data_IF_263859797754
#
_entry.id   IF_263859797754
#
_cell.length_a   1.000
_cell.length_b   1.000
_cell.length_c   1.000
_cell.angle_alpha   90.00
_cell.angle_beta   90.00
_cell.angle_gamma   90.00
#
_symmetry.space_group_name_H-M   'P 1'
#
loop_
_entity.id
_entity.type
_entity.pdbx_description
1 polymer ?
#
# COMPACT_ATOMS: atom_id res chain seq x y z
N UNK A 1 9.94 43.96 23.72
CA UNK A 1 9.05 43.81 22.65
C UNK A 1 8.92 42.24 22.88
N UNK A 2 7.82 41.69 23.45
CA UNK A 2 7.50 40.27 23.93
C UNK A 2 6.21 39.95 22.74
N UNK A 3 6.91 38.98 22.22
CA UNK A 3 5.95 38.46 21.05
C UNK A 3 5.52 36.81 21.62
N UNK A 4 3.81 37.07 21.59
CA UNK A 4 3.00 36.46 22.23
C UNK A 4 2.92 34.97 20.81
N UNK A 5 3.64 33.78 20.96
CA UNK A 5 2.96 33.09 20.37
C UNK A 5 1.74 32.35 20.82
N UNK A 6 0.59 32.94 19.78
CA UNK A 6 -0.63 32.63 20.08
C UNK A 6 -0.89 31.01 20.26
N UNK A 7 -0.82 30.47 21.46
CA UNK A 7 -1.38 28.65 21.65
C UNK A 7 -2.71 28.36 20.98
N UNK A 8 -2.25 27.35 19.94
CA UNK A 8 -2.84 26.51 19.33
C UNK A 8 -3.69 26.03 20.53
N UNK A 9 -5.07 26.66 19.95
CA UNK A 9 -6.22 26.05 21.09
C UNK A 9 -6.72 24.95 20.41
N UNK A 10 -6.35 23.40 20.91
CA UNK A 10 -6.42 22.36 21.05
C UNK A 10 -8.33 22.09 20.34
N UNK A 11 -8.73 22.04 19.53
CA UNK A 11 -10.21 21.77 19.22
C UNK A 11 -10.29 20.43 19.92
N UNK A 12 -11.65 19.93 20.52
CA UNK A 12 -11.66 18.92 21.39
C UNK A 12 -11.72 18.05 20.66
N UNK A 13 -11.33 16.43 20.56
CA UNK A 13 -11.46 15.90 19.67
C UNK A 13 -12.65 15.30 19.47
N UNK A 14 -13.08 15.09 18.31
CA UNK A 14 -13.89 14.32 17.62
C UNK A 14 -14.50 12.57 17.68
N UNK A 15 -13.28 12.40 18.81
CA UNK A 15 -12.75 10.71 18.87
C UNK A 15 -13.97 10.56 20.24
N UNK A 16 -14.03 9.43 20.50
CA UNK A 16 -14.95 8.46 21.33
C UNK A 16 -13.91 8.62 22.75
N UNK A 17 -14.64 8.92 23.51
CA UNK A 17 -13.64 9.14 24.92
C UNK A 17 -12.97 8.42 25.27
N UNK A 18 -13.73 6.90 24.86
CA UNK A 18 -12.74 5.82 26.00
C UNK A 18 -11.54 5.71 24.49
N UNK A 19 -11.48 5.75 23.37
CA UNK A 19 -9.95 5.57 22.38
C UNK A 19 -9.34 6.74 23.28
N UNK A 20 -9.63 7.98 23.29
CA UNK A 20 -9.02 8.78 24.14
C UNK A 20 -8.21 8.48 25.32
N UNK A 21 -9.23 7.98 26.53
CA UNK A 21 -8.32 7.50 27.49
C UNK A 21 -7.12 6.51 27.56
N UNK A 22 -7.43 5.54 26.28
CA UNK A 22 -6.68 4.71 25.83
C UNK A 22 -5.38 5.39 25.53
N UNK A 23 -5.40 6.73 24.41
CA UNK A 23 -4.60 7.00 24.25
C UNK A 23 -3.43 7.95 24.86
N UNK A 24 -4.18 8.32 25.72
CA UNK A 24 -3.20 8.76 26.97
C UNK A 24 -2.84 7.91 28.31
N UNK A 25 -3.13 6.59 28.34
CA UNK A 25 -3.07 5.26 29.09
C UNK A 25 -1.82 4.97 28.37
N UNK A 26 -1.82 4.14 27.45
CA UNK A 26 -0.53 4.32 26.02
C UNK A 26 0.26 5.17 26.42
N UNK A 27 0.35 6.38 26.12
CA UNK A 27 1.44 7.83 26.41
C UNK A 27 2.22 7.33 27.38
N UNK A 28 1.50 7.64 28.68
CA UNK A 28 2.18 7.45 29.77
C UNK A 28 2.88 6.26 30.01
N UNK A 29 2.97 5.07 29.71
CA UNK A 29 3.17 3.84 29.21
C UNK A 29 4.74 3.57 28.23
N UNK A 30 5.25 5.30 27.73
CA UNK A 30 5.98 5.42 26.80
C UNK A 30 5.87 4.55 25.65
N UNK A 31 4.49 4.31 25.09
CA UNK A 31 4.50 3.89 23.65
C UNK A 31 4.53 4.68 22.59
N UNK A 32 4.98 4.09 21.78
CA UNK A 32 4.93 5.53 20.19
C UNK A 32 3.42 5.47 19.65
N UNK A 33 2.93 6.48 19.83
CA UNK A 33 1.69 6.51 19.33
C UNK A 33 1.31 7.67 18.07
N UNK A 34 0.54 7.17 16.98
CA UNK A 34 0.61 7.79 16.31
C UNK A 34 0.49 9.72 16.05
N UNK A 35 0.50 10.36 15.56
CA UNK A 35 0.03 11.84 15.46
C UNK A 35 -1.36 11.95 15.26
N UNK A 36 -1.94 13.20 15.78
CA UNK A 36 -3.31 13.37 15.97
C UNK A 36 -3.94 13.11 14.23
N UNK A 37 -3.45 13.93 13.47
CA UNK A 37 -3.55 13.98 12.57
C UNK A 37 -3.73 13.01 11.26
N UNK A 38 -3.55 12.21 11.90
CA UNK A 38 -3.39 10.56 11.19
C UNK A 38 -4.53 9.91 11.31
N UNK A 39 -5.96 10.32 12.18
CA UNK A 39 -6.87 9.82 13.04
C UNK A 39 -7.73 10.28 11.95
N UNK A 40 -8.57 9.82 10.98
CA UNK A 40 -9.40 10.36 10.74
C UNK A 40 -11.03 10.57 11.21
N UNK A 41 -11.22 11.54 10.45
CA UNK A 41 -12.85 11.91 11.37
C UNK A 41 -13.94 10.70 10.43
N UNK A 42 -15.23 11.02 10.95
CA UNK A 42 -16.49 9.84 10.29
C UNK A 42 -16.25 10.39 8.87
N UNK A 43 -16.23 11.98 8.52
CA UNK A 43 -16.23 12.66 7.09
C UNK A 43 -14.90 12.08 6.27
N UNK A 44 -13.85 12.30 6.59
CA UNK A 44 -13.04 12.05 6.01
C UNK A 44 -12.86 10.41 5.64
N UNK A 45 -13.62 9.71 6.61
CA UNK A 45 -13.58 7.96 6.25
C UNK A 45 -14.81 7.79 5.27
N UNK A 46 -15.52 8.71 5.26
CA UNK A 46 -16.37 8.58 3.98
C UNK A 46 -16.30 8.87 2.52
N UNK A 47 -15.37 10.21 2.56
CA UNK A 47 -14.58 10.59 1.63
C UNK A 47 -13.60 9.62 0.92
N UNK A 48 -13.10 9.05 1.91
CA UNK A 48 -12.06 7.85 1.58
C UNK A 48 -12.77 6.69 0.93
N UNK A 49 -13.41 6.26 1.48
CA UNK A 49 -14.79 5.10 1.39
C UNK A 49 -15.22 5.00 -0.13
N UNK A 50 -15.63 6.55 -0.28
CA UNK A 50 -15.69 7.02 -2.12
C UNK A 50 -14.42 6.56 -3.09
N UNK A 51 -13.10 7.11 -2.77
CA UNK A 51 -12.34 6.99 -3.55
C UNK A 51 -11.63 5.27 -3.43
N UNK A 52 -12.29 4.58 -2.40
CA UNK A 52 -11.73 3.23 -2.67
C UNK A 52 -12.23 2.50 -2.99
N UNK A 53 -13.67 2.67 -3.53
CA UNK A 53 -14.84 2.00 -3.95
C UNK A 53 -14.33 2.38 -5.78
N UNK A 54 -14.21 3.54 -6.16
CA UNK A 54 -13.82 3.67 -7.32
C UNK A 54 -12.18 2.80 -7.81
N UNK A 55 -11.25 3.00 -6.72
CA UNK A 55 -10.28 2.19 -6.82
C UNK A 55 -10.36 0.74 -7.18
N UNK A 56 -10.63 0.00 -5.91
CA UNK A 56 -11.47 -1.15 -6.25
C UNK A 56 -12.50 -1.30 -7.98
N UNK A 57 -13.05 -0.63 -7.99
CA UNK A 57 -13.59 -0.79 -9.92
C UNK A 57 -12.92 -0.78 -10.57
N UNK A 58 -11.69 -0.03 -10.33
CA UNK A 58 -10.60 0.06 -11.28
C UNK A 58 -9.79 -1.48 -11.26
N UNK A 59 -9.49 -2.06 -10.82
CA UNK A 59 -9.05 -3.05 -10.40
C UNK A 59 -9.77 -4.14 -10.88
N UNK A 60 -11.19 -4.03 -10.78
CA UNK A 60 -12.02 -5.05 -11.22
C UNK A 60 -11.83 -5.07 -12.84
N UNK A 61 -11.86 -3.84 -13.45
CA UNK A 61 -12.05 -3.70 -14.77
C UNK A 61 -10.57 -4.06 -15.37
N UNK A 62 -9.56 -3.57 -14.79
CA UNK A 62 -8.23 -4.48 -15.73
C UNK A 62 -8.23 -6.11 -15.34
N UNK A 63 -8.63 -6.35 -14.05
CA UNK A 63 -8.62 -8.25 -14.19
C UNK A 63 -9.40 -8.56 -15.25
N UNK A 64 -10.34 -7.78 -15.99
CA UNK A 64 -11.53 -8.27 -16.92
C UNK A 64 -10.59 -7.98 -18.28
N UNK A 65 -9.53 -6.82 -18.22
CA UNK A 65 -9.01 -7.03 -19.87
C UNK A 65 -7.77 -7.06 -19.77
N UNK A 66 -6.86 -7.17 -18.69
CA UNK A 66 -5.62 -7.50 -18.78
C UNK A 66 -5.33 -8.78 -19.81
N UNK A 67 -4.38 -8.80 -20.89
CA UNK A 67 -4.22 -10.52 -21.40
C UNK A 67 -3.07 -10.06 -21.53
N UNK A 68 -1.95 -11.57 -22.16
CA UNK A 68 -0.98 -11.28 -23.11
C UNK A 68 -1.06 -10.65 -24.56
N UNK A 69 0.01 -10.21 -24.88
CA UNK A 69 0.17 -8.88 -25.95
C UNK A 69 0.22 -7.44 -25.96
N UNK A 70 -1.18 -7.22 -24.34
CA UNK A 70 -0.94 -5.89 -24.01
C UNK A 70 0.44 -5.40 -23.67
N UNK A 71 0.87 -4.14 -24.09
CA UNK A 71 1.90 -3.34 -23.82
C UNK A 71 0.96 -2.76 -21.74
N UNK A 72 2.47 -2.22 -21.40
CA UNK A 72 2.22 -1.54 -20.22
C UNK A 72 1.60 0.04 -20.35
N UNK A 73 1.79 0.27 -21.20
CA UNK A 73 1.45 1.58 -22.10
C UNK A 73 -0.25 1.39 -22.10
N UNK A 74 -1.33 0.31 -22.60
CA UNK A 74 -1.99 0.34 -22.79
C UNK A 74 -2.97 0.03 -21.60
N UNK A 75 -2.48 -0.45 -20.20
CA UNK A 75 -2.61 -0.44 -19.30
C UNK A 75 -2.62 0.85 -18.33
N UNK A 76 -1.32 1.61 -18.68
CA UNK A 76 -1.60 3.49 -17.66
C UNK A 76 -2.61 3.65 -19.02
N UNK A 77 -3.14 3.75 -20.38
CA UNK A 77 -4.27 4.45 -20.74
C UNK A 77 -5.62 4.34 -20.05
N UNK A 78 -5.52 2.23 -19.81
CA UNK A 78 -6.47 2.20 -19.28
C UNK A 78 -7.21 2.69 -18.23
N UNK A 79 -6.00 3.03 -16.77
CA UNK A 79 -6.27 3.47 -15.87
C UNK A 79 -6.53 4.84 -15.86
N UNK A 80 -5.63 5.58 -16.55
CA UNK A 80 -5.96 6.94 -17.10
C UNK A 80 -7.66 7.22 -17.48
N UNK A 81 -8.32 6.41 -18.33
CA UNK A 81 -9.46 6.47 -18.77
C UNK A 81 -10.58 6.50 -17.90
N UNK A 82 -10.65 5.03 -17.21
CA UNK A 82 -11.27 4.49 -16.24
C UNK A 82 -11.63 5.41 -15.09
N UNK A 83 -10.09 6.16 -14.45
CA UNK A 83 -10.06 7.10 -13.55
C UNK A 83 -10.93 8.56 -13.52
N UNK A 84 -10.59 9.05 -15.15
CA UNK A 84 -11.45 10.63 -14.89
C UNK A 84 -12.48 10.03 -15.32
N UNK A 85 -12.89 9.45 -16.32
CA UNK A 85 -14.53 9.19 -16.55
C UNK A 85 -15.48 8.87 -15.26
N UNK A 86 -14.48 8.57 -13.93
CA UNK A 86 -15.36 8.59 -12.82
C UNK A 86 -15.45 9.69 -11.72
N UNK A 87 -14.66 10.95 -12.88
CA UNK A 87 -14.16 12.21 -12.07
C UNK A 87 -13.49 12.29 -10.97
N UNK A 88 -12.26 11.26 -10.68
CA UNK A 88 -11.24 10.70 -9.97
C UNK A 88 -9.82 11.27 -11.03
N UNK A 89 -8.75 11.53 -10.06
CA UNK A 89 -7.43 11.76 -10.72
C UNK A 89 -6.60 10.83 -10.09
N UNK A 90 -5.98 10.07 -11.12
CA UNK A 90 -4.87 9.05 -10.77
C UNK A 90 -3.71 9.61 -9.99
N UNK A 91 -3.06 9.00 -9.07
CA UNK A 91 -2.96 9.74 -7.53
C UNK A 91 -1.04 9.78 -8.22
N UNK A 92 -0.51 8.92 -9.08
CA UNK A 92 0.37 8.59 -9.27
C UNK A 92 1.26 9.72 -10.45
N UNK A 93 0.07 10.25 -11.26
CA UNK A 93 0.54 11.22 -12.08
C UNK A 93 0.57 12.39 -11.67
N UNK A 94 2.32 12.76 -12.01
CA UNK A 94 3.41 13.93 -11.80
C UNK A 94 3.76 13.73 -10.67
N UNK A 95 3.00 12.60 -9.54
CA UNK A 95 3.60 12.48 -8.05
C UNK A 95 4.64 12.79 -7.90
N UNK A 96 5.57 14.26 -7.36
CA UNK A 96 7.08 14.08 -7.51
C UNK A 96 7.77 13.53 -8.69
N UNK A 97 7.26 13.86 -10.09
CA UNK A 97 8.10 13.68 -11.38
C UNK A 97 7.25 12.64 -12.00
N UNK A 98 6.75 11.61 -11.62
CA UNK A 98 6.35 10.03 -11.84
C UNK A 98 5.53 10.15 -13.28
N UNK A 99 6.12 10.04 -14.40
CA UNK A 99 4.83 10.38 -15.43
C UNK A 99 3.80 9.75 -15.30
N UNK A 100 3.30 8.20 -15.16
CA UNK A 100 2.46 7.48 -15.37
C UNK A 100 1.08 7.96 -14.63
N UNK A 101 -0.26 6.54 -14.88
CA UNK A 101 -1.35 6.39 -13.87
C UNK A 101 -1.33 5.69 -13.23
N UNK A 102 -0.12 4.68 -13.39
CA UNK A 102 -0.11 3.28 -12.59
C UNK A 102 1.39 3.01 -12.72
N UNK A 103 1.39 2.38 -11.47
CA UNK A 103 2.90 1.49 -11.81
C UNK A 103 2.79 -0.02 -12.07
N UNK A 104 3.62 -0.41 -12.91
CA UNK A 104 3.28 -1.88 -13.75
C UNK A 104 4.81 -2.46 -13.54
N UNK A 105 4.64 -3.62 -12.88
CA UNK A 105 6.13 -4.20 -12.29
C UNK A 105 5.68 -5.52 -12.58
N UNK A 106 6.67 -5.80 -13.18
CA UNK A 106 6.78 -7.29 -14.81
C UNK A 106 7.65 -7.79 -14.24
N UNK A 107 7.78 -9.23 -13.46
CA UNK A 107 8.65 -10.31 -12.89
C UNK A 107 9.62 -9.63 -12.26
N UNK A 108 10.59 -9.31 -12.59
CA UNK A 108 11.91 -9.16 -11.36
C UNK A 108 11.85 -7.26 -11.06
N UNK A 109 10.93 -6.71 -11.94
CA UNK A 109 10.13 -5.24 -11.58
C UNK A 109 9.82 -5.42 -9.96
N UNK A 110 10.20 -4.77 -8.73
CA UNK A 110 9.89 -4.77 -6.90
C UNK A 110 8.29 -3.88 -7.42
N UNK A 111 8.63 -2.81 -7.84
CA UNK A 111 7.62 -1.78 -7.81
C UNK A 111 8.02 -0.76 -8.45
N UNK A 112 6.94 0.56 -8.77
CA UNK A 112 7.07 1.61 -9.19
C UNK A 112 7.53 1.86 -10.78
N UNK A 113 7.54 0.71 -11.25
CA UNK A 113 7.69 0.11 -12.84
C UNK A 113 6.79 1.20 -13.50
N UNK A 114 7.57 1.65 -15.13
CA UNK A 114 7.13 3.22 -15.78
C UNK A 114 6.23 1.93 -16.89
N UNK A 115 5.24 2.25 -17.17
CA UNK A 115 4.59 2.22 -18.02
C UNK A 115 5.06 2.72 -19.63
N UNK A 116 5.14 1.44 -20.46
CA UNK A 116 5.78 1.80 -21.17
C UNK A 116 5.62 0.67 -22.74
N UNK A 117 5.37 1.49 -23.64
CA UNK A 117 4.55 0.93 -25.23
C UNK A 117 5.88 -0.56 -25.81
N UNK A 118 7.01 -0.49 -25.12
CA UNK A 118 7.81 -1.56 -25.57
C UNK A 118 8.04 -2.71 -24.93
N UNK A 119 7.08 -2.35 -23.42
CA UNK A 119 7.18 -3.22 -22.74
C UNK A 119 5.58 -4.43 -22.87
N UNK A 120 5.69 -5.60 -23.49
CA UNK A 120 4.68 -6.28 -23.69
C UNK A 120 4.64 -7.52 -22.92
N UNK A 121 3.34 -7.61 -22.75
CA UNK A 121 3.16 -8.97 -21.43
C UNK A 121 3.34 -10.24 -22.74
N UNK A 122 3.65 -11.00 -21.73
CA UNK A 122 4.12 -12.59 -22.74
C UNK A 122 3.56 -13.60 -21.64
N UNK A 123 3.34 -14.56 -22.28
CA UNK A 123 2.41 -16.10 -21.86
C UNK A 123 3.86 -16.32 -20.42
N UNK A 124 3.74 -16.77 -18.99
CA UNK A 124 4.80 -16.39 -18.16
C UNK A 124 4.97 -15.50 -17.36
N UNK A 125 4.34 -14.28 -17.65
CA UNK A 125 4.97 -12.91 -16.84
C UNK A 125 3.93 -13.29 -15.59
N UNK A 126 4.28 -12.71 -14.51
CA UNK A 126 3.16 -12.13 -13.25
C UNK A 126 3.61 -11.06 -13.42
N UNK A 127 2.58 -9.63 -13.31
CA UNK A 127 2.62 -8.31 -13.16
C UNK A 127 1.85 -7.83 -11.93
N UNK A 128 2.62 -6.61 -11.55
CA UNK A 128 1.86 -5.67 -9.97
C UNK A 128 1.59 -4.84 -11.34
N UNK A 129 -0.09 -4.45 -11.07
CA UNK A 129 -0.15 -3.42 -11.23
C UNK A 129 -0.94 -2.45 -10.05
N UNK A 130 -0.16 -1.64 -9.78
CA UNK A 130 -0.70 -0.65 -8.67
C UNK A 130 -1.37 0.34 -9.29
N UNK A 131 -2.55 0.68 -8.78
CA UNK A 131 -3.53 1.93 -8.24
C UNK A 131 -3.66 2.47 -7.47
N UNK A 132 -3.57 4.28 -7.82
CA UNK A 132 -4.19 5.01 -6.62
C UNK A 132 -4.85 6.02 -7.23
N UNK A 133 -5.94 6.35 -6.52
CA UNK A 133 -7.30 7.04 -6.50
C UNK A 133 -7.02 8.15 -6.00
N UNK A 134 -7.66 9.83 -6.38
CA UNK A 134 -7.92 10.74 -5.54
C UNK A 134 -9.24 11.44 -6.15
N UNK A 135 -10.18 11.01 -5.00
CA UNK A 135 -11.72 11.96 -5.62
C UNK A 135 -12.16 12.39 -4.65
N UNK A 136 -12.57 13.66 -5.07
CA UNK A 136 -13.03 14.70 -3.81
C UNK A 136 -11.83 15.47 -2.88
N UNK A 137 -10.27 14.97 -3.31
CA UNK A 137 -9.60 15.06 -2.67
C UNK A 137 -9.20 14.54 -1.31
N UNK A 138 -9.86 12.94 -1.46
CA UNK A 138 -9.56 11.79 -0.54
C UNK A 138 -8.73 10.76 -1.49
N UNK A 139 -7.76 10.25 -0.86
CA UNK A 139 -6.68 8.98 -1.39
C UNK A 139 -7.25 7.73 -0.92
N UNK A 140 -7.51 7.07 -2.11
CA UNK A 140 -7.31 5.37 -2.10
C UNK A 140 -6.25 4.64 -2.61
N UNK A 141 -5.73 3.81 -2.03
CA UNK A 141 -4.66 2.77 -3.25
C UNK A 141 -5.08 1.42 -2.71
N UNK A 142 -4.33 0.79 -3.88
CA UNK A 142 -4.57 -0.65 -3.61
C UNK A 142 -3.27 -1.23 -4.89
N UNK A 143 -2.74 -2.44 -5.20
CA UNK A 143 -2.23 -3.05 -6.16
C UNK A 143 -2.93 -4.91 -6.11
N UNK A 144 -2.91 -5.10 -7.51
CA UNK A 144 -3.10 -6.69 -7.37
C UNK A 144 -2.08 -7.04 -8.81
N UNK A 145 -1.55 -8.24 -8.16
CA UNK A 145 -0.76 -9.77 -9.15
C UNK A 145 -2.10 -9.50 -9.98
N UNK A 146 -1.32 -10.11 -11.32
CA UNK A 146 -2.06 -11.24 -12.49
C UNK A 146 -1.02 -11.47 -13.16
N UNK A 147 -1.60 -13.10 -13.38
CA UNK A 147 -1.01 -14.03 -14.22
C UNK A 147 -0.86 -14.17 -15.61
N UNK A 148 0.00 -13.92 -16.63
CA UNK A 148 -0.44 -13.86 -17.74
C UNK A 148 -0.18 -15.16 -18.44
N UNK A 149 -1.52 -15.35 -19.07
CA UNK A 149 -0.71 -16.73 -19.81
C UNK A 149 -0.48 -18.25 -18.84
N UNK A 150 0.32 -19.25 -19.24
CA UNK A 150 1.19 -20.68 -18.35
C UNK A 150 2.35 -19.87 -17.48
N UNK A 151 2.19 -19.50 -16.32
CA UNK A 151 2.83 -18.98 -14.84
C UNK A 151 4.06 -20.47 -14.75
N UNK A 152 4.97 -20.51 -14.15
CA UNK A 152 5.25 -21.53 -13.73
C UNK A 152 4.90 -21.67 -12.33
N UNK A 153 5.05 -22.84 -12.06
CA UNK A 153 4.57 -23.28 -10.46
C UNK A 153 4.98 -22.38 -9.53
N UNK A 154 6.76 -22.38 -10.00
CA UNK A 154 7.24 -21.57 -8.76
C UNK A 154 7.04 -19.98 -8.55
N UNK A 155 6.57 -19.48 -9.72
CA UNK A 155 6.20 -17.84 -9.83
C UNK A 155 4.35 -17.64 -9.22
N UNK A 156 3.98 -19.14 -9.54
CA UNK A 156 2.11 -18.97 -8.88
C UNK A 156 2.16 -18.96 -7.41
N UNK A 157 3.49 -19.81 -6.84
CA UNK A 157 3.66 -20.08 -5.43
C UNK A 157 4.19 -18.49 -4.91
N UNK A 158 5.01 -17.69 -5.76
CA UNK A 158 5.26 -16.65 -4.90
C UNK A 158 4.34 -15.47 -5.11
N UNK A 159 3.43 -15.59 -6.22
CA UNK A 159 2.07 -14.91 -6.46
C UNK A 159 1.13 -15.15 -5.02
N UNK A 160 1.14 -16.31 -4.78
CA UNK A 160 0.28 -16.81 -3.76
C UNK A 160 0.72 -16.62 -2.48
N UNK A 161 1.98 -17.02 -2.14
CA UNK A 161 2.36 -16.75 -0.57
C UNK A 161 2.32 -15.04 -0.58
N UNK A 162 2.36 -13.95 -1.38
CA UNK A 162 2.86 -12.31 -1.25
C UNK A 162 1.31 -12.35 -0.82
N UNK A 163 0.42 -13.03 -1.52
CA UNK A 163 -1.24 -12.46 -1.15
C UNK A 163 -1.49 -13.25 0.31
N UNK A 164 -0.85 -14.32 1.17
CA UNK A 164 -1.28 -14.54 2.14
C UNK A 164 -0.20 -13.27 3.04
N UNK A 165 0.95 -13.33 2.81
CA UNK A 165 1.62 -12.34 4.07
C UNK A 165 0.97 -11.07 3.89
N UNK A 166 -0.16 -10.27 2.39
CA UNK A 166 -0.56 -9.27 2.60
C UNK A 166 -1.87 -9.67 3.58
N UNK A 167 -2.62 -10.60 3.70
CA UNK A 167 -3.77 -11.02 4.39
C UNK A 167 -3.88 -11.26 5.64
N UNK A 168 -2.39 -12.09 6.23
CA UNK A 168 -1.50 -12.43 7.17
C UNK A 168 -1.42 -10.86 7.97
N UNK A 169 -0.77 -10.09 7.15
CA UNK A 169 -0.72 -8.47 7.55
C UNK A 169 -2.05 -7.96 8.46
N UNK A 170 -3.01 -7.79 7.61
CA UNK A 170 -4.13 -7.61 7.19
C UNK A 170 -4.43 -7.99 9.05
N UNK A 171 -4.41 -9.39 9.09
CA UNK A 171 -5.36 -9.67 10.26
C UNK A 171 -4.28 -9.61 11.77
N UNK A 172 -2.95 -9.32 11.57
CA UNK A 172 -1.97 -9.42 12.90
C UNK A 172 -1.94 -7.43 12.67
N UNK A 173 -3.29 -7.21 12.17
CA UNK A 173 -2.80 -5.38 12.35
C UNK A 173 -4.47 -4.74 13.58
N UNK A 174 -4.79 -5.57 14.43
CA UNK A 174 -5.66 -5.11 15.33
C UNK A 174 -5.70 -3.63 16.42
N UNK A 175 -6.59 -3.12 16.60
CA UNK A 175 -6.12 -1.73 17.44
C UNK A 175 -5.41 -1.96 18.78
N UNK A 176 -4.70 -1.25 19.15
CA UNK A 176 -4.03 -1.40 20.40
C UNK A 176 -2.45 -2.80 20.04
N UNK A 177 -2.30 -3.21 19.28
CA UNK A 177 -1.03 -3.76 19.17
C UNK A 177 -0.49 -2.62 18.21
N UNK A 178 0.80 -3.27 18.04
CA UNK A 178 1.79 -2.35 17.01
C UNK A 178 2.61 -2.76 16.02
N UNK A 179 3.35 -2.05 15.20
CA UNK A 179 3.25 -2.22 13.48
C UNK A 179 4.28 -2.93 13.28
N UNK A 180 5.27 -3.35 14.36
CA UNK A 180 6.36 -4.71 14.14
C UNK A 180 5.29 -5.60 14.59
N UNK A 181 4.09 -5.89 15.55
CA UNK A 181 3.33 -7.25 14.62
C UNK A 181 3.51 -7.58 13.49
N UNK A 182 2.71 -6.58 13.03
CA UNK A 182 2.18 -6.73 11.48
C UNK A 182 3.57 -7.08 10.70
N UNK A 183 4.76 -6.25 10.77
CA UNK A 183 6.22 -6.79 9.82
C UNK A 183 6.54 -8.20 9.89
N UNK A 184 6.59 -8.73 11.64
CA UNK A 184 7.16 -9.40 12.04
C UNK A 184 6.16 -11.16 11.43
N UNK A 185 4.70 -10.75 11.47
CA UNK A 185 4.01 -12.10 10.85
C UNK A 185 4.24 -12.33 9.16
N UNK A 186 4.37 -10.86 8.56
CA UNK A 186 4.52 -11.04 6.81
C UNK A 186 5.83 -11.76 6.77
N UNK A 187 6.98 -11.18 7.84
CA UNK A 187 8.37 -11.93 7.36
C UNK A 187 7.97 -13.61 8.48
N UNK A 188 7.63 -13.83 9.18
CA UNK A 188 7.88 -15.37 9.30
C UNK A 188 6.68 -16.39 8.25
N UNK A 189 5.91 -16.04 7.74
CA UNK A 189 5.29 -16.62 6.61
C UNK A 189 6.28 -16.57 5.22
N UNK A 190 6.29 -15.53 4.72
CA UNK A 190 7.22 -15.15 3.66
C UNK A 190 8.57 -16.64 3.62
N UNK A 191 9.24 -16.48 5.19
CA UNK A 191 10.79 -17.08 4.73
C UNK A 191 10.65 -18.37 5.42
N UNK A 192 9.23 -18.83 5.90
CA UNK A 192 8.82 -20.21 5.73
C UNK A 192 8.71 -20.89 4.93
N UNK A 193 8.32 -19.93 3.58
CA UNK A 193 7.81 -20.43 2.61
C UNK A 193 8.98 -20.84 1.78
N UNK A 194 9.99 -20.33 2.02
CA UNK A 194 11.29 -19.91 1.55
C UNK A 194 11.54 -18.49 0.28
N UNK A 195 11.21 -17.63 0.79
CA UNK A 195 11.01 -16.20 0.23
C UNK A 195 11.68 -15.07 0.94
N UNK A 196 12.12 -14.02 0.39
CA UNK A 196 12.15 -13.01 1.50
C UNK A 196 11.41 -11.95 1.27
N UNK A 197 11.19 -11.24 2.31
CA UNK A 197 10.59 -9.64 2.14
C UNK A 197 11.70 -8.27 1.86
N UNK A 198 11.34 -7.73 1.18
CA UNK A 198 12.14 -6.36 0.97
C UNK A 198 12.34 -5.62 2.12
N UNK A 199 13.42 -4.70 2.44
CA UNK A 199 13.53 -4.17 3.33
C UNK A 199 13.89 -2.54 3.19
N UNK A 200 13.93 -2.05 1.86
CA UNK A 200 14.20 -0.58 1.82
C UNK A 200 13.20 -0.23 1.33
N UNK A 201 11.67 -0.43 1.15
CA UNK A 201 10.47 0.26 1.46
C UNK A 201 9.19 -0.34 1.86
N UNK A 202 8.39 0.84 2.21
CA UNK A 202 7.14 0.02 3.05
C UNK A 202 6.25 0.40 2.34
N UNK A 203 4.75 -0.14 3.27
CA UNK A 203 3.91 0.46 3.69
C UNK A 203 3.86 1.57 3.99
N UNK A 204 2.26 2.86 3.72
CA UNK A 204 2.17 4.37 4.42
C UNK A 204 1.07 4.33 4.69
N UNK A 205 1.03 5.40 6.00
CA UNK A 205 -0.44 6.08 5.94
C UNK A 205 -1.29 6.63 4.48
N UNK A 206 -2.27 6.36 3.87
CA UNK A 206 -2.63 7.08 2.88
C UNK A 206 -4.42 7.78 3.25
N UNK A 207 -4.89 8.51 2.73
CA UNK A 207 -6.29 9.09 2.55
C UNK A 207 -6.35 10.33 2.56
N UNK A 208 -5.54 11.26 3.15
CA UNK A 208 -5.41 12.30 3.14
C UNK A 208 -4.41 12.89 2.54
N UNK A 209 -3.49 12.49 2.00
CA UNK A 209 -2.08 12.20 1.35
C UNK A 209 -2.16 11.26 0.71
N UNK A 210 -1.15 11.27 -0.64
CA UNK A 210 -0.84 10.00 -0.89
C UNK A 210 0.13 8.94 0.11
N UNK A 211 1.22 9.72 0.60
CA UNK A 211 1.65 9.22 1.37
C UNK A 211 1.80 9.87 2.81
N UNK A 212 1.56 9.15 4.00
CA UNK A 212 1.76 9.78 5.12
C UNK A 212 1.85 9.18 6.28
N UNK A 213 2.35 9.47 7.52
CA UNK A 213 2.79 8.44 8.48
C UNK A 213 1.41 7.54 8.70
N UNK A 214 1.50 6.19 9.28
CA UNK A 214 2.95 5.50 9.36
C UNK A 214 3.84 4.79 8.34
N UNK A 215 4.80 4.50 8.53
CA UNK A 215 5.66 3.91 7.21
C UNK A 215 5.53 2.46 8.07
N UNK A 216 4.79 1.40 7.13
CA UNK A 216 4.49 0.05 7.75
C UNK A 216 5.27 -1.01 7.38
N UNK A 217 6.27 -0.92 7.96
CA UNK A 217 7.39 -2.36 7.70
C UNK A 217 6.83 -3.15 7.87
N UNK A 218 7.07 -4.16 6.54
CA UNK A 218 6.44 -5.34 6.16
C UNK A 218 7.66 -6.58 6.95
N UNK A 219 8.46 -6.21 7.66
CA UNK A 219 9.86 -6.70 8.67
C UNK A 219 9.72 -6.53 9.57
N UNK A 220 10.19 -7.06 10.61
CA UNK A 220 10.46 -6.59 12.08
C UNK A 220 10.82 -7.55 13.21
N UNK A 221 10.30 -6.89 14.19
CA UNK A 221 9.87 -7.83 15.34
C UNK A 221 8.96 -7.41 16.77
N UNK A 222 8.33 -8.11 16.68
CA UNK A 222 6.67 -8.47 17.64
C UNK A 222 7.06 -7.71 18.67
N UNK A 223 5.79 -6.33 18.99
CA UNK A 223 5.53 -5.60 19.97
C UNK A 223 6.66 -4.58 20.03
N UNK A 224 7.05 -4.26 18.79
CA UNK A 224 8.18 -2.90 18.38
C UNK A 224 7.41 -2.06 17.34
N UNK A 225 7.78 -0.90 16.98
CA UNK A 225 6.58 0.53 16.06
C UNK A 225 6.04 1.12 16.69
N UNK A 226 5.15 1.61 15.78
CA UNK A 226 3.84 2.56 16.58
C UNK A 226 3.06 1.49 16.60
N UNK A 227 2.16 2.58 18.16
CA UNK A 227 0.84 1.63 18.53
C UNK A 227 -0.33 1.98 17.02
N UNK A 228 -0.97 1.11 16.74
CA UNK A 228 -2.12 0.96 16.15
C UNK A 228 -3.27 1.30 16.93
N UNK A 229 -3.88 2.58 16.18
CA UNK A 229 -5.27 3.37 16.93
C UNK A 229 -6.23 3.29 16.30
N UNK A 230 -7.59 3.05 16.37
CA UNK A 230 -8.65 3.49 15.71
C UNK A 230 -8.88 4.93 14.74
N UNK A 231 -9.40 4.57 13.98
CA UNK A 231 -9.45 5.81 12.93
C UNK A 231 -8.06 5.94 12.22
N UNK A 232 -7.39 5.48 11.79
CA UNK A 232 -5.76 5.08 11.59
C UNK A 232 -5.99 4.26 9.94
N UNK A 233 -6.17 5.14 8.56
CA UNK A 233 -5.60 4.40 7.42
C UNK A 233 -4.57 4.24 6.98
N UNK A 234 -4.17 2.97 6.32
CA UNK A 234 -2.77 2.86 5.47
C UNK A 234 -2.63 1.37 4.71
N UNK A 235 -1.55 1.61 4.00
CA UNK A 235 -1.38 -0.02 3.39
C UNK A 235 -0.53 -0.88 3.75
N UNK A 236 -1.20 -2.30 3.59
CA UNK A 236 -0.57 -2.96 4.19
C UNK A 236 0.22 -3.78 2.56
N UNK A 237 1.08 -3.97 1.90
CA UNK A 237 1.76 -4.13 0.64
C UNK A 237 3.05 -4.81 0.60
N UNK A 238 3.17 -6.01 1.09
CA UNK A 238 4.20 -6.95 1.32
C UNK A 238 5.04 -6.98 -0.12
N UNK A 239 6.35 -6.42 -0.28
CA UNK A 239 6.67 -7.03 -1.34
C UNK A 239 7.74 -8.63 -1.38
N UNK A 240 7.38 -9.48 -2.16
CA UNK A 240 8.16 -10.57 -1.45
C UNK A 240 9.07 -11.22 -2.50
N UNK A 241 10.12 -11.38 -2.47
CA UNK A 241 11.09 -11.66 -3.32
C UNK A 241 11.34 -13.29 -3.78
N UNK A 242 11.47 -13.33 -4.60
CA UNK A 242 11.85 -15.12 -4.94
C UNK A 242 13.39 -15.71 -4.06
N UNK A 243 14.50 -14.70 -4.80
CA UNK A 243 15.72 -14.56 -4.27
C UNK A 243 16.22 -14.00 -2.81
N UNK A 244 17.27 -13.37 -3.24
CA UNK A 244 17.65 -12.17 -2.19
C UNK A 244 16.57 -11.23 -0.99
N UNK A 245 16.34 -10.33 -0.46
CA UNK A 245 15.93 -9.16 -0.25
C UNK A 245 16.56 -7.94 -0.84
N UNK A 246 17.32 -7.83 -1.46
CA UNK A 246 17.98 -6.94 -1.87
C UNK A 246 17.02 -6.36 -3.23
N UNK A 247 17.43 -5.27 -3.23
CA UNK A 247 16.67 -4.55 -4.21
C UNK A 247 17.58 -3.14 -4.78
N UNK A 248 17.23 -2.80 -5.84
CA UNK A 248 17.96 -1.34 -5.94
C UNK A 248 17.20 -0.81 -7.27
N UNK A 249 17.30 0.49 -7.35
CA UNK A 249 16.80 1.83 -7.94
C UNK A 249 17.43 2.15 -9.33
N UNK A 250 16.42 1.45 -10.74
CA UNK A 250 17.05 1.97 -11.94
C UNK A 250 17.44 3.63 -12.13
N UNK A 251 18.84 3.61 -12.22
CA UNK A 251 19.66 5.00 -12.99
C UNK A 251 19.02 5.53 -13.65
N UNK A 252 18.37 4.80 -14.65
CA UNK A 252 18.12 5.45 -16.03
C UNK A 252 16.59 6.28 -15.91
N UNK A 253 16.04 6.07 -14.88
CA UNK A 253 14.20 6.49 -14.61
C UNK A 253 14.43 6.72 -13.32
N UNK A 254 15.15 6.48 -11.90
CA UNK A 254 15.12 7.09 -10.62
C UNK A 254 13.99 6.33 -10.36
N UNK A 255 12.95 5.41 -10.73
CA UNK A 255 12.30 5.08 -10.09
C UNK A 255 11.78 3.35 -9.62
N UNK A 256 12.46 3.16 -10.92
CA UNK A 256 11.51 1.69 -10.93
C UNK A 256 12.91 0.80 -10.11
N UNK A 257 12.03 0.00 -9.54
CA UNK A 257 13.27 -0.77 -8.17
C UNK A 257 12.74 -2.33 -8.93
N UNK A 258 14.27 -2.76 -8.76
CA UNK A 258 14.41 -4.31 -9.47
C UNK A 258 15.30 -4.84 -8.17
N UNK A 259 15.00 -6.55 -8.37
CA UNK A 259 15.54 -7.12 -7.86
C UNK A 259 16.77 -7.38 -7.71
N UNK A 260 17.89 -7.39 -6.84
CA UNK A 260 19.37 -7.33 -7.04
C UNK A 260 19.90 -8.45 -7.79
N UNK A 261 19.37 -9.68 -7.36
CA UNK A 261 19.68 -11.06 -8.25
C UNK A 261 19.18 -10.94 -9.11
N UNK A 262 18.32 -10.61 -10.37
CA UNK A 262 17.15 -10.64 -11.10
C UNK A 262 16.32 -11.91 -10.96
N UNK A 263 15.83 -12.33 -10.23
CA UNK A 263 14.78 -13.43 -9.17
C UNK A 263 13.56 -12.66 -9.69
N UNK A 264 12.26 -13.62 -9.78
CA UNK A 264 10.90 -12.65 -9.79
C UNK A 264 10.55 -12.08 -8.27
N UNK A 265 9.43 -10.99 -8.59
CA UNK A 265 9.46 -10.04 -6.79
C UNK A 265 7.48 -10.46 -7.20
N UNK A 266 7.02 -10.33 -6.59
CA UNK A 266 5.63 -10.10 -6.12
C UNK A 266 4.74 -8.90 -5.09
N UNK A 267 3.94 -8.55 -5.48
CA UNK A 267 3.77 -7.37 -4.53
C UNK A 267 1.33 -7.40 -4.11
N UNK A 268 1.48 -7.41 -3.29
CA UNK A 268 -0.26 -6.82 -2.93
C UNK A 268 -0.40 -6.12 -1.95
N UNK A 269 -1.29 -5.15 -2.45
CA UNK A 269 -1.91 -4.00 -1.66
C UNK A 269 -2.98 -4.24 -1.37
N UNK A 270 -3.33 -3.66 -0.08
CA UNK A 270 -4.78 -3.36 0.39
C UNK A 270 -4.59 -1.93 1.14
N UNK A 271 -5.36 -1.35 1.33
CA UNK A 271 -5.58 0.23 2.56
C UNK A 271 -6.59 -0.50 3.07
N UNK A 272 -6.56 -0.26 4.44
CA UNK A 272 -7.28 -0.67 5.63
C UNK A 272 -7.68 0.44 6.29
N UNK A 273 -8.58 0.57 7.21
CA UNK A 273 -9.13 1.35 8.19
C UNK A 273 -9.33 0.42 9.74
N UNK A 274 -8.21 1.16 10.60
CA UNK A 274 -8.80 0.43 11.98
C UNK A 274 -9.85 0.88 13.29
N UNK A 275 -10.24 -0.10 13.03
CA UNK A 275 -11.81 0.16 13.66
C UNK A 275 -11.24 -0.04 15.37
N UNK A 276 -12.56 0.42 16.39
CA UNK A 276 -12.48 0.22 17.64
C UNK A 276 -12.40 -1.55 17.86
N UNK A 277 -12.69 -2.38 17.17
CA UNK A 277 -12.97 -3.73 16.82
C UNK A 277 -11.88 -4.59 16.65
N UNK A 278 -11.23 -4.24 15.50
CA UNK A 278 -10.47 -4.71 14.00
C UNK A 278 -10.14 -3.79 13.21
N UNK A 279 -10.27 -3.84 12.21
CA UNK A 279 -9.55 -3.18 10.75
C UNK A 279 -11.00 -4.01 9.82
N UNK A 280 -10.85 -2.40 8.68
CA UNK A 280 -11.72 -2.71 7.34
C UNK A 280 -11.05 -2.78 6.66
N UNK A 281 -11.35 -3.66 4.97
CA UNK A 281 -10.18 -3.56 4.37
C UNK A 281 -11.17 -2.60 3.46
N UNK A 282 -11.15 -1.25 2.86
CA UNK A 282 -10.90 -0.55 1.80
C UNK A 282 -11.36 -0.60 0.38
N UNK A 283 -10.26 -1.09 0.28
CA UNK A 283 -9.52 -1.51 -1.27
C UNK A 283 -9.30 -3.03 -1.40
N UNK A 284 -9.79 -3.60 -2.18
CA UNK A 284 -9.36 -5.38 -3.08
C UNK A 284 -8.25 -5.79 -3.86
#
# INVERSE_FOLDING_TARGET
MKNFIKGFRFTPSNYPAEVEAKIQKYRKQGYKLPPRKVLRTPEQLEGIRESAKINTALLDYISENIREGMSTEEIDVMVYDFTTKHGAIPAPLNYEGFPKSVCTSINDVVCHGIPSKTEILQSGDIINVDVSTIYKGYFSDASRMFMIGDVSPEMRKLVQVTKECMEIGIAAAPPWKQLGDVGAAIQEHAEKNGFNVVRDLCGHGVGMQFHEAPDVEHFGRRGTGMMIVPGMTFTIEPMINMGTYEVFVDEADGWTVCTDDGLPSAQWENMILITETGNEILTY
#
